data_IF_699770682417
#
_entry.id   IF_699770682417
#
_cell.length_a   1.000
_cell.length_b   1.000
_cell.length_c   1.000
_cell.angle_alpha   90.00
_cell.angle_beta   90.00
_cell.angle_gamma   90.00
#
_symmetry.space_group_name_H-M   'P 1'
#
loop_
_entity.id
_entity.type
_entity.pdbx_description
1 polymer ?
#
# COMPACT_ATOMS: atom_id res chain seq x y z
N UNK A 1 -3.87 8.10 -0.73
CA UNK A 1 -3.40 7.06 -0.66
C UNK A 1 -2.82 6.08 -1.45
N UNK A 2 -3.32 6.14 -2.67
CA UNK A 2 -2.31 5.51 -4.08
C UNK A 2 -1.46 6.47 -4.38
N UNK A 3 -1.68 7.36 -4.78
CA UNK A 3 -0.43 8.95 -4.73
C UNK A 3 0.14 9.28 -3.47
N UNK A 4 0.12 8.47 -2.88
CA UNK A 4 1.37 8.95 -1.70
C UNK A 4 2.62 7.56 -2.32
N UNK A 5 2.23 6.89 -2.60
CA UNK A 5 3.00 5.22 -2.85
C UNK A 5 3.21 5.04 -4.16
N UNK A 6 2.89 5.76 -5.37
CA UNK A 6 3.43 6.08 -6.86
C UNK A 6 3.90 7.53 -6.94
N UNK A 7 5.37 7.20 -6.73
CA UNK A 7 6.35 8.24 -6.03
C UNK A 7 6.72 9.26 -7.55
N UNK A 8 6.66 8.39 -8.44
CA UNK A 8 7.09 8.88 -9.90
C UNK A 8 5.82 9.53 -10.67
N UNK A 9 4.54 9.29 -10.01
CA UNK A 9 3.49 9.67 -10.83
C UNK A 9 2.92 9.34 -12.12
N UNK A 10 3.48 7.67 -12.43
CA UNK A 10 3.26 7.05 -13.53
C UNK A 10 1.83 6.39 -13.62
N UNK A 11 1.24 6.39 -12.48
CA UNK A 11 0.38 5.69 -12.27
C UNK A 11 0.16 4.31 -12.24
N UNK A 12 1.36 3.42 -11.53
CA UNK A 12 1.64 2.41 -11.29
C UNK A 12 2.46 2.10 -9.96
N UNK A 13 2.08 1.68 -9.02
CA UNK A 13 2.92 1.34 -7.75
C UNK A 13 4.01 0.47 -8.37
N UNK A 14 5.43 0.10 -8.53
CA UNK A 14 5.73 -0.76 -9.10
C UNK A 14 6.21 -1.59 -7.36
N UNK A 15 6.75 -2.74 -7.76
CA UNK A 15 7.57 -3.77 -6.82
C UNK A 15 8.63 -3.17 -5.90
N UNK A 16 8.95 -2.19 -6.34
CA UNK A 16 10.34 -1.27 -5.90
C UNK A 16 9.66 -0.02 -4.82
N UNK A 17 9.09 0.13 -5.23
CA UNK A 17 8.30 1.46 -4.81
C UNK A 17 7.26 0.72 -3.41
N UNK A 18 6.60 -0.36 -3.48
CA UNK A 18 5.90 -1.23 -2.60
C UNK A 18 6.52 -1.89 -1.47
N UNK A 19 7.78 -2.52 -2.18
CA UNK A 19 9.23 -3.14 -1.56
C UNK A 19 9.47 -1.74 -0.14
N UNK A 20 9.83 -0.74 -0.49
CA UNK A 20 10.10 0.65 -0.11
C UNK A 20 9.23 1.27 1.04
N UNK A 21 7.95 0.76 0.99
CA UNK A 21 6.80 1.12 2.16
C UNK A 21 6.87 0.30 3.30
N UNK A 22 6.80 -0.87 2.82
CA UNK A 22 6.37 -2.55 3.84
C UNK A 22 8.52 -2.11 4.25
N UNK A 23 9.42 -2.17 3.72
CA UNK A 23 10.54 -2.10 4.52
C UNK A 23 10.88 -1.00 5.41
N UNK A 24 9.93 0.58 5.33
CA UNK A 24 10.14 1.52 6.29
C UNK A 24 8.87 1.19 7.67
N UNK A 25 7.57 0.99 6.96
CA UNK A 25 6.73 0.51 8.24
C UNK A 25 7.45 -0.73 8.84
N UNK A 26 8.08 -1.93 8.04
CA UNK A 26 8.79 -2.82 9.13
C UNK A 26 9.68 -2.31 9.96
N UNK A 27 10.45 -1.13 9.65
CA UNK A 27 11.63 -0.84 10.04
C UNK A 27 11.26 -0.19 11.59
N UNK A 28 9.79 0.55 11.72
CA UNK A 28 9.58 1.29 12.75
C UNK A 28 8.84 0.11 13.62
N UNK A 29 8.82 -0.84 13.66
CA UNK A 29 8.29 -1.91 14.23
C UNK A 29 9.38 -2.77 15.27
N UNK A 30 10.80 -2.33 14.41
CA UNK A 30 11.94 -3.04 15.12
C UNK A 30 12.66 -4.91 15.45
N UNK A 31 11.20 -5.23 14.22
CA UNK A 31 11.51 -7.03 14.48
C UNK A 31 11.68 -7.12 13.40
N UNK A 32 11.76 -7.18 12.21
CA UNK A 32 11.87 -7.37 10.86
C UNK A 32 12.62 -7.22 10.17
N UNK A 33 13.92 -8.28 9.59
CA UNK A 33 14.58 -7.20 8.56
C UNK A 33 14.28 -7.00 6.79
N UNK A 34 15.42 -6.60 6.16
CA UNK A 34 14.93 -5.92 4.85
C UNK A 34 14.64 -7.24 3.99
N UNK A 35 15.51 -8.81 4.11
CA UNK A 35 14.48 -9.95 3.35
C UNK A 35 13.66 -10.52 3.52
N UNK A 36 12.95 -10.39 5.13
CA UNK A 36 11.51 -10.01 5.30
C UNK A 36 10.89 -9.64 4.58
N UNK A 37 10.93 -8.21 4.58
CA UNK A 37 10.11 -7.08 4.02
C UNK A 37 10.07 -7.52 2.74
N UNK A 38 11.19 -7.56 1.74
CA UNK A 38 11.26 -8.67 0.78
C UNK A 38 10.04 -9.55 0.34
N UNK A 39 10.18 -10.18 1.66
CA UNK A 39 9.65 -11.38 0.58
C UNK A 39 7.80 -11.25 0.96
N UNK A 40 7.76 -10.48 1.89
CA UNK A 40 6.31 -9.76 2.18
C UNK A 40 5.76 -8.81 0.98
N UNK A 41 6.67 -8.25 -0.08
CA UNK A 41 6.53 -7.99 -1.12
C UNK A 41 6.47 -8.66 -1.59
N UNK A 42 6.91 -9.51 -2.60
CA UNK A 42 6.87 -10.63 -3.51
C UNK A 42 5.51 -10.91 -3.20
N UNK A 43 5.48 -11.64 -2.57
CA UNK A 43 3.95 -12.55 -2.01
C UNK A 43 3.01 -11.56 -1.93
N UNK A 44 2.90 -10.59 -1.79
CA UNK A 44 1.82 -9.67 -1.78
C UNK A 44 1.70 -9.19 -3.30
N UNK A 45 2.58 -8.88 -3.93
CA UNK A 45 2.20 -8.10 -5.22
C UNK A 45 1.98 -9.56 -6.36
N UNK A 46 2.09 -10.71 -5.88
CA UNK A 46 2.29 -12.17 -6.81
C UNK A 46 0.61 -12.00 -6.08
N UNK A 47 0.17 -11.84 -5.11
CA UNK A 47 -1.46 -11.94 -4.83
C UNK A 47 -2.41 -10.94 -5.91
N UNK A 48 -1.55 -9.97 -5.21
CA UNK A 48 -2.16 -8.78 -6.69
C UNK A 48 -2.27 -9.09 -8.22
N UNK A 49 -1.44 -9.52 -8.51
CA UNK A 49 -1.76 -10.19 -10.39
C UNK A 49 -2.20 -11.26 -10.32
N UNK A 50 -2.32 -12.18 -9.51
CA UNK A 50 -3.40 -13.22 -9.53
C UNK A 50 -5.02 -12.95 -9.66
N UNK A 51 -5.03 -11.96 -8.47
CA UNK A 51 -6.50 -11.57 -8.34
C UNK A 51 -7.10 -10.50 -9.58
N UNK A 52 -6.08 -10.14 -9.95
CA UNK A 52 -6.00 -8.85 -10.83
C UNK A 52 -6.43 -9.04 -12.25
N UNK A 53 -5.33 -9.57 -12.86
CA UNK A 53 -5.12 -9.97 -14.51
C UNK A 53 -5.34 -11.13 -14.72
N UNK A 54 -5.56 -12.42 -13.99
CA UNK A 54 -6.28 -14.14 -13.91
C UNK A 54 -5.32 -14.69 -14.70
N UNK A 55 -5.10 -14.22 -15.85
CA UNK A 55 -4.38 -15.26 -17.40
C UNK A 55 -3.14 -14.57 -17.98
N UNK A 56 -2.24 -14.18 -17.11
CA UNK A 56 -1.18 -13.57 -17.73
C UNK A 56 -0.16 -15.00 -18.57
N UNK A 57 0.19 -14.22 -20.05
CA UNK A 57 0.80 -14.82 -21.15
C UNK A 57 1.99 -15.53 -20.38
N UNK A 58 2.84 -16.37 -20.55
CA UNK A 58 4.38 -16.69 -20.00
C UNK A 58 5.30 -15.69 -20.57
N UNK A 59 4.66 -14.84 -21.49
CA UNK A 59 5.68 -13.34 -21.36
C UNK A 59 5.35 -12.40 -20.87
N UNK A 60 4.27 -12.27 -20.23
CA UNK A 60 3.61 -10.85 -19.77
C UNK A 60 4.44 -10.64 -18.12
N UNK A 61 5.26 -9.78 -17.63
CA UNK A 61 5.38 -9.17 -16.80
C UNK A 61 4.43 -8.15 -16.30
N UNK A 62 3.61 -8.70 -14.71
CA UNK A 62 3.00 -7.86 -13.61
C UNK A 62 3.97 -6.47 -13.63
N UNK A 63 3.78 -4.97 -14.28
CA UNK A 63 4.42 -4.30 -14.36
C UNK A 63 4.39 -3.73 -12.67
N UNK A 64 3.04 -3.61 -12.39
CA UNK A 64 3.02 -2.92 -10.80
C UNK A 64 0.93 -2.81 -10.80
N UNK A 65 1.06 -2.42 -9.40
CA UNK A 65 -0.25 -1.91 -8.87
C UNK A 65 -0.91 -0.50 -9.39
N UNK A 66 -2.11 -0.62 -10.31
CA UNK A 66 -2.79 0.04 -11.05
C UNK A 66 -3.40 0.78 -10.61
N UNK A 67 -3.99 2.15 -10.42
CA UNK A 67 -5.20 2.45 -9.68
C UNK A 67 -6.28 1.78 -9.76
N UNK A 68 -6.87 1.13 -10.82
CA UNK A 68 -7.71 0.08 -10.82
C UNK A 68 -7.62 -1.32 -10.13
N UNK A 69 -6.63 -1.60 -9.93
CA UNK A 69 -6.16 -2.94 -9.05
C UNK A 69 -6.23 -2.89 -7.55
N UNK A 70 -5.77 -1.32 -7.40
CA UNK A 70 -5.29 -0.93 -5.92
C UNK A 70 -7.44 -0.55 -5.01
N UNK A 71 -8.22 -0.33 -6.28
CA UNK A 71 -9.65 -0.14 -5.97
C UNK A 71 -10.38 -1.35 -5.77
N UNK A 72 -9.71 -2.48 -6.48
CA UNK A 72 -10.51 -3.51 -6.21
C UNK A 72 -10.17 -4.59 -5.27
N UNK A 73 -8.82 -4.29 -4.86
CA UNK A 73 -7.86 -5.07 -3.51
C UNK A 73 -8.82 -4.43 -2.26
N UNK A 74 -9.18 -2.77 -2.54
CA UNK A 74 -9.61 -2.07 -1.33
C UNK A 74 -11.37 -2.19 -1.30
N UNK A 75 -11.83 -3.07 -2.03
CA UNK A 75 -13.39 -3.09 -2.55
C UNK A 75 -14.36 -3.14 -1.09
N UNK A 76 -13.58 -4.25 -0.34
CA UNK A 76 -14.10 -4.97 0.74
C UNK A 76 -13.51 -4.03 2.20
N UNK A 77 -13.24 -3.37 1.96
CA UNK A 77 -12.51 -2.30 3.08
C UNK A 77 -13.58 -0.86 3.32
N UNK A 78 -13.61 -1.07 4.37
CA UNK A 78 -14.17 0.69 4.55
C UNK A 78 -13.72 1.57 4.87
N UNK A 79 -13.08 1.97 3.04
CA UNK A 79 -11.77 2.99 3.50
C UNK A 79 -11.98 4.18 3.94
N UNK A 80 -13.60 4.90 4.05
CA UNK A 80 -14.13 5.86 4.16
C UNK A 80 -14.06 6.46 5.68
N UNK A 81 -13.97 4.95 6.61
CA UNK A 81 -14.35 4.70 7.45
C UNK A 81 -12.58 5.16 8.20
N UNK A 82 -11.90 4.74 7.50
CA UNK A 82 -10.24 4.30 7.81
C UNK A 82 -9.96 5.15 7.35
N UNK A 83 -9.81 6.22 6.58
CA UNK A 83 -9.24 7.89 5.82
C UNK A 83 -9.44 8.82 7.11
N UNK A 84 -10.54 8.33 8.16
CA UNK A 84 -11.44 9.75 8.96
C UNK A 84 -9.78 9.75 9.82
N UNK A 85 -9.49 10.97 10.90
CA UNK A 85 -8.70 11.17 11.61
C UNK A 85 -9.77 11.91 12.79
N UNK A 86 -10.12 10.83 13.81
CA UNK A 86 -10.51 11.11 14.87
C UNK A 86 -10.10 11.86 15.86
N UNK A 87 -10.20 12.45 16.75
CA UNK A 87 -9.55 13.73 17.68
C UNK A 87 -10.32 12.89 18.95
N UNK A 88 -9.93 11.68 19.29
CA UNK A 88 -10.46 11.60 21.05
C UNK A 88 -9.59 11.76 21.72
N UNK A 89 -10.56 12.79 22.40
CA UNK A 89 -9.66 14.10 23.60
C UNK A 89 -9.39 15.05 23.55
N UNK A 90 -9.50 15.94 22.53
CA UNK A 90 -9.10 17.21 22.10
C UNK A 90 -9.68 18.26 23.30
N UNK A 91 -8.98 19.20 24.17
CA UNK A 91 -9.05 19.46 24.98
C UNK A 91 -8.99 20.61 24.17
N UNK A 92 -9.98 21.49 23.87
CA UNK A 92 -10.67 22.80 23.00
C UNK A 92 -9.90 23.96 24.07
N UNK A 93 -9.37 23.91 25.64
CA UNK A 93 -9.86 24.82 26.48
C UNK A 93 -8.81 25.43 25.69
N UNK A 94 -7.37 25.31 25.11
CA UNK A 94 -6.16 26.44 24.89
C UNK A 94 -6.28 27.29 23.68
N UNK A 95 -7.41 27.05 23.24
CA UNK A 95 -7.67 28.17 22.26
C UNK A 95 -8.26 29.48 22.35
N UNK A 96 -7.54 30.08 23.46
CA UNK A 96 -7.84 31.59 23.04
C UNK A 96 -6.90 32.11 24.64
N UNK A 97 -5.91 32.85 24.34
CA UNK A 97 -4.73 33.76 25.17
C UNK A 97 -4.81 35.03 24.18
#
# INVERSE_FOLDING_TARGET
LFNMHDTDNDGTITLEEYRHVVEELLSRSGALGKETAKGIADAAMLEVASISMGHMEPDEFYEGITFEHFLKILKDIEIETRMNIRFLNMDTTNLCK
#
